data_IF_912153029036
#
_entry.id   IF_912153029036
#
_cell.length_a   1.000
_cell.length_b   1.000
_cell.length_c   1.000
_cell.angle_alpha   90.00
_cell.angle_beta   90.00
_cell.angle_gamma   90.00
#
_symmetry.space_group_name_H-M   'P 1'
#
loop_
_entity.id
_entity.type
_entity.pdbx_description
1 polymer ?
#
# COMPACT_ATOMS: atom_id res chain seq x y z
N UNK A 1 17.93 35.95 34.92
CA UNK A 1 16.30 35.77 34.98
C UNK A 1 16.58 35.43 33.32
N UNK A 2 15.79 34.11 33.05
CA UNK A 2 15.89 33.43 31.99
C UNK A 2 14.34 33.21 31.26
N UNK A 3 14.31 33.51 30.36
CA UNK A 3 13.04 33.45 29.34
C UNK A 3 13.29 32.43 28.61
N UNK A 4 12.15 31.36 28.10
CA UNK A 4 12.51 30.57 27.13
C UNK A 4 10.58 30.46 27.12
N UNK A 5 10.26 30.60 25.46
CA UNK A 5 9.90 29.61 24.50
C UNK A 5 9.98 28.99 23.56
N UNK A 6 8.74 27.82 22.99
CA UNK A 6 8.62 26.93 22.04
C UNK A 6 9.19 28.34 20.34
N UNK A 7 10.20 28.00 19.49
CA UNK A 7 10.25 28.17 18.09
C UNK A 7 11.02 29.95 18.55
N UNK A 8 11.89 30.11 19.49
CA UNK A 8 12.74 31.55 20.05
C UNK A 8 13.86 30.54 20.74
N UNK A 9 15.03 31.86 20.61
CA UNK A 9 16.11 31.51 20.63
C UNK A 9 15.58 31.97 22.84
N UNK A 10 16.19 31.57 23.67
CA UNK A 10 15.89 31.75 25.04
C UNK A 10 16.85 32.59 25.42
N UNK A 11 16.44 34.01 26.26
CA UNK A 11 17.19 35.06 26.65
C UNK A 11 17.31 35.08 28.21
N UNK A 12 18.69 34.84 28.41
CA UNK A 12 19.18 35.19 29.52
C UNK A 12 19.75 36.32 29.73
N UNK A 13 19.59 37.27 31.12
CA UNK A 13 20.10 38.45 31.42
C UNK A 13 20.26 38.08 32.80
N UNK A 14 21.27 38.74 33.43
CA UNK A 14 21.14 38.91 34.83
C UNK A 14 21.23 40.56 35.49
N UNK A 15 19.84 40.04 36.19
CA UNK A 15 19.38 41.54 36.72
C UNK A 15 20.27 41.87 38.14
N UNK A 16 20.69 43.02 38.58
CA UNK A 16 21.10 43.11 39.64
C UNK A 16 19.95 44.44 40.06
N UNK A 17 19.49 44.16 41.31
CA UNK A 17 18.53 45.21 41.84
C UNK A 17 19.11 45.08 42.97
N UNK A 18 18.81 46.93 43.28
CA UNK A 18 19.66 47.43 44.55
C UNK A 18 18.02 47.48 45.00
N UNK A 19 18.19 47.99 46.85
CA UNK A 19 16.90 47.88 47.81
C UNK A 19 16.33 49.09 47.21
N UNK A 20 14.65 48.56 46.71
CA UNK A 20 14.03 50.10 46.61
C UNK A 20 13.93 50.59 44.67
N UNK A 21 14.55 49.61 44.04
CA UNK A 21 14.13 49.80 42.40
C UNK A 21 13.45 48.93 41.77
N UNK A 22 12.54 49.83 41.03
CA UNK A 22 11.80 48.75 40.39
C UNK A 22 11.94 49.31 38.76
N UNK A 23 12.44 48.00 38.28
CA UNK A 23 13.22 47.98 36.62
C UNK A 23 12.31 47.43 35.93
N UNK A 24 11.23 48.05 35.24
CA UNK A 24 10.47 47.10 33.68
C UNK A 24 11.32 47.04 32.58
N UNK A 25 11.11 45.56 32.63
CA UNK A 25 11.68 44.97 30.98
C UNK A 25 11.21 44.55 30.42
N UNK A 26 11.23 44.68 29.15
CA UNK A 26 10.50 44.66 27.52
C UNK A 26 11.12 43.89 26.88
N UNK A 27 10.98 42.11 27.21
CA UNK A 27 12.12 41.39 26.79
C UNK A 27 11.41 41.08 25.27
N UNK A 28 12.06 41.12 24.00
CA UNK A 28 11.73 41.00 22.54
C UNK A 28 12.80 39.64 21.97
N UNK A 29 11.72 38.72 22.12
CA UNK A 29 12.56 36.94 21.71
C UNK A 29 12.59 37.16 20.79
N UNK A 30 13.55 36.81 19.96
CA UNK A 30 14.15 36.44 18.21
C UNK A 30 13.68 35.18 17.75
N UNK A 31 12.78 34.71 16.98
CA UNK A 31 12.62 33.39 16.24
C UNK A 31 13.90 32.86 15.98
N UNK A 32 13.58 31.53 16.11
CA UNK A 32 14.71 30.23 15.68
C UNK A 32 13.79 29.73 15.22
N UNK A 33 14.07 29.08 13.93
CA UNK A 33 13.12 27.96 13.47
C UNK A 33 13.53 26.50 13.99
N UNK A 34 12.74 26.03 14.21
CA UNK A 34 12.59 24.62 15.21
C UNK A 34 12.64 23.81 13.61
N UNK A 35 13.47 23.34 13.29
CA UNK A 35 13.94 22.26 11.84
C UNK A 35 13.46 20.82 12.47
N UNK A 36 12.40 20.32 12.14
CA UNK A 36 12.22 18.88 12.72
C UNK A 36 12.95 18.12 11.45
N UNK A 37 13.65 16.86 11.57
CA UNK A 37 13.90 15.62 10.83
C UNK A 37 12.83 16.10 9.34
N UNK A 38 13.53 16.07 8.46
CA UNK A 38 12.55 15.90 6.91
C UNK A 38 11.99 15.03 6.79
N UNK A 39 10.93 14.61 7.57
CA UNK A 39 9.74 13.47 6.81
C UNK A 39 9.67 13.78 5.48
N UNK A 40 10.35 13.31 4.41
CA UNK A 40 10.51 12.58 2.69
C UNK A 40 9.11 12.00 2.94
N UNK A 41 7.99 12.74 1.86
CA UNK A 41 6.57 12.75 1.76
C UNK A 41 7.03 12.32 0.54
N UNK A 42 7.53 10.72 -0.08
CA UNK A 42 7.04 10.70 -1.14
C UNK A 42 5.38 11.18 -1.28
N UNK A 43 5.08 11.23 -2.45
CA UNK A 43 3.73 12.35 -3.30
C UNK A 43 3.38 10.40 -3.82
N UNK A 44 2.73 10.14 -2.37
CA UNK A 44 1.52 9.55 -2.68
C UNK A 44 0.34 10.52 -3.06
N UNK A 45 0.36 10.69 -4.27
CA UNK A 45 -1.33 11.51 -5.27
C UNK A 45 -1.93 10.44 -4.30
N UNK A 46 -2.67 10.19 -3.45
CA UNK A 46 -4.21 10.35 -3.17
C UNK A 46 -5.01 12.31 -4.06
N UNK A 47 -4.61 11.57 -4.90
CA UNK A 47 -6.33 12.21 -5.56
C UNK A 47 -7.20 12.19 -4.84
N UNK A 48 -7.79 12.69 -3.93
CA UNK A 48 -8.87 12.90 -3.18
C UNK A 48 -9.72 13.89 -3.94
N UNK A 49 -9.51 13.50 -5.50
CA UNK A 49 -10.15 13.86 -6.41
C UNK A 49 -10.93 12.78 -7.67
N UNK A 50 -11.49 11.30 -7.21
CA UNK A 50 -11.15 10.21 -8.01
C UNK A 50 -11.94 9.22 -7.32
N UNK A 51 -13.24 8.72 -8.03
CA UNK A 51 -14.01 8.00 -7.34
C UNK A 51 -13.19 6.82 -6.57
N UNK A 52 -14.32 7.21 -5.52
CA UNK A 52 -14.00 5.69 -4.35
C UNK A 52 -14.18 4.66 -5.05
N UNK A 53 -13.49 4.03 -5.54
CA UNK A 53 -13.21 2.43 -6.07
C UNK A 53 -13.92 1.28 -5.55
N UNK A 54 -15.11 1.28 -4.94
CA UNK A 54 -15.71 0.28 -3.70
C UNK A 54 -15.01 -1.06 -4.46
N UNK A 55 -15.03 -1.32 -5.48
CA UNK A 55 -14.99 -2.04 -6.25
C UNK A 55 -13.32 -2.75 -6.69
N UNK A 56 -12.75 -1.96 -6.03
CA UNK A 56 -10.98 -2.37 -5.99
C UNK A 56 -10.22 -2.89 -4.30
N UNK A 57 -9.31 -4.00 -4.44
CA UNK A 57 -8.75 -4.18 -4.25
C UNK A 57 -7.11 -4.31 -4.00
N UNK A 58 -6.32 -3.80 -3.29
CA UNK A 58 -4.55 -3.62 -3.90
C UNK A 58 -4.26 -4.49 -2.66
N UNK A 59 -3.23 -5.73 -2.90
CA UNK A 59 -2.65 -6.39 -1.98
C UNK A 59 -1.16 -6.33 -2.08
N UNK A 60 -0.70 -6.23 -1.30
CA UNK A 60 0.90 -6.41 -1.10
C UNK A 60 1.16 -7.57 -0.84
N UNK A 61 2.54 -8.41 -1.55
CA UNK A 61 2.82 -9.77 -1.41
C UNK A 61 3.13 -10.16 -0.05
N UNK A 62 3.33 -8.81 0.89
CA UNK A 62 3.53 -9.01 2.03
C UNK A 62 2.17 -9.28 2.88
N UNK A 63 0.79 -8.53 2.24
CA UNK A 63 -0.58 -9.07 2.64
C UNK A 63 -1.01 -9.98 2.38
N UNK A 64 -0.61 -11.03 1.33
CA UNK A 64 -0.99 -12.24 0.65
C UNK A 64 -0.10 -13.19 1.56
N UNK A 65 1.33 -13.19 1.80
CA UNK A 65 1.56 -13.76 2.18
C UNK A 65 1.47 -14.06 4.34
N UNK A 66 0.53 -12.33 4.71
CA UNK A 66 0.06 -12.96 5.79
C UNK A 66 -1.63 -13.10 5.85
N UNK A 67 -1.83 -13.62 4.78
CA UNK A 67 -3.37 -13.92 4.94
C UNK A 67 -3.43 -15.36 5.66
N UNK A 68 -4.50 -15.49 5.90
CA UNK A 68 -5.03 -17.27 6.35
C UNK A 68 -4.80 -18.42 5.58
N UNK A 69 -3.88 -19.32 5.51
CA UNK A 69 -3.30 -20.11 4.59
C UNK A 69 -3.39 -21.56 4.99
N UNK A 70 -4.22 -22.35 4.50
CA UNK A 70 -4.23 -23.88 5.12
C UNK A 70 -3.24 -24.47 4.44
N UNK A 71 -1.84 -23.84 4.50
CA UNK A 71 -0.76 -24.63 3.70
C UNK A 71 -0.34 -23.76 3.04
N UNK A 72 0.15 -23.17 1.73
CA UNK A 72 0.88 -22.36 0.92
C UNK A 72 0.40 -21.11 1.07
N UNK A 73 0.96 -19.72 1.17
CA UNK A 73 0.17 -18.43 1.11
C UNK A 73 0.07 -18.48 -0.70
N UNK A 74 -0.99 -18.36 -1.07
CA UNK A 74 -1.59 -18.04 -2.86
C UNK A 74 -2.40 -17.06 -3.01
N UNK A 75 -2.19 -16.08 -3.72
CA UNK A 75 -3.21 -14.92 -4.70
C UNK A 75 -4.11 -15.27 -4.86
N UNK A 76 -4.78 -16.38 -5.47
CA UNK A 76 -6.17 -17.01 -5.60
C UNK A 76 -6.69 -16.96 -4.18
N UNK A 77 -6.31 -17.66 -3.30
CA UNK A 77 -6.56 -18.15 -1.93
C UNK A 77 -6.97 -16.88 -1.61
N UNK A 78 -6.51 -16.04 -1.80
CA UNK A 78 -6.17 -14.80 -0.65
C UNK A 78 -7.38 -14.49 -1.22
N UNK A 79 -7.89 -14.08 -2.53
CA UNK A 79 -8.96 -13.04 -3.38
C UNK A 79 -10.20 -13.83 -2.74
N UNK A 80 -10.04 -14.91 -2.58
CA UNK A 80 -11.51 -15.90 -2.31
C UNK A 80 -11.92 -15.64 -0.70
N UNK A 81 -10.99 -14.65 -0.18
CA UNK A 81 -11.35 -14.71 1.53
C UNK A 81 -12.37 -12.75 1.26
N UNK A 82 -12.31 -12.23 -0.29
CA UNK A 82 -12.69 -11.22 -0.02
C UNK A 82 -14.32 -11.29 -0.50
N UNK A 83 -14.66 -10.61 0.28
CA UNK A 83 -16.35 -10.77 0.16
C UNK A 83 -17.30 -10.18 -1.64
N UNK A 84 -17.77 -11.20 -1.97
CA UNK A 84 -17.91 -11.15 -3.13
C UNK A 84 -17.19 -12.11 -4.31
N UNK A 85 -16.16 -12.89 -3.81
CA UNK A 85 -15.11 -13.51 -4.54
C UNK A 85 -15.49 -15.33 -3.59
N UNK A 86 -15.72 -16.25 -4.94
CA UNK A 86 -16.19 -17.76 -4.19
C UNK A 86 -15.24 -18.55 -5.35
N UNK A 87 -14.69 -19.46 -4.61
CA UNK A 87 -14.05 -20.23 -5.32
C UNK A 87 -14.67 -21.53 -6.23
N UNK A 88 -14.78 -22.03 -7.38
CA UNK A 88 -15.65 -22.75 -8.40
C UNK A 88 -15.87 -24.26 -7.37
N UNK A 89 -14.41 -24.49 -6.48
CA UNK A 89 -14.78 -25.90 -5.33
C UNK A 89 -13.57 -25.52 -4.95
N UNK A 90 -13.61 -26.12 -3.45
CA UNK A 90 -12.98 -26.15 -2.39
C UNK A 90 -11.43 -26.32 -2.54
N UNK A 91 -10.85 -27.14 -3.80
CA UNK A 91 -10.46 -27.56 -4.48
C UNK A 91 -9.70 -26.87 -6.18
N UNK A 92 -10.31 -25.79 -5.85
CA UNK A 92 -10.24 -24.67 -7.34
C UNK A 92 -9.67 -23.23 -6.89
N UNK A 93 -9.10 -22.81 -7.26
CA UNK A 93 -8.57 -21.61 -7.88
C UNK A 93 -8.90 -20.90 -8.48
N UNK A 94 -10.21 -21.37 -9.37
CA UNK A 94 -11.49 -20.97 -10.40
C UNK A 94 -12.03 -19.56 -9.50
N UNK A 95 -11.91 -18.57 -10.06
CA UNK A 95 -12.50 -17.52 -8.99
C UNK A 95 -14.41 -17.14 -9.91
N UNK A 96 -14.72 -17.29 -8.95
CA UNK A 96 -16.52 -16.91 -8.89
C UNK A 96 -16.69 -15.69 -8.65
N UNK A 97 -17.19 -14.42 -9.35
CA UNK A 97 -16.99 -13.09 -8.64
C UNK A 97 -18.26 -12.57 -8.87
N UNK A 98 -18.81 -12.04 -8.10
CA UNK A 98 -20.10 -11.91 -8.41
C UNK A 98 -21.18 -12.61 -8.79
N UNK A 99 -20.80 -13.66 -8.93
CA UNK A 99 -21.88 -14.44 -9.88
C UNK A 99 -21.09 -15.17 -11.50
N UNK A 100 -20.35 -14.22 -11.69
CA UNK A 100 -19.56 -14.38 -13.05
C UNK A 100 -18.76 -16.00 -13.07
N UNK A 101 -18.61 -16.69 -13.99
CA UNK A 101 -17.94 -17.66 -13.91
C UNK A 101 -16.71 -17.68 -14.43
N UNK A 102 -16.11 -18.22 -14.11
CA UNK A 102 -14.63 -18.53 -14.06
C UNK A 102 -13.93 -18.15 -15.28
N UNK A 103 -14.18 -18.16 -16.23
CA UNK A 103 -13.82 -17.56 -17.41
C UNK A 103 -13.94 -15.93 -17.81
N UNK A 104 -14.83 -15.69 -17.09
CA UNK A 104 -15.22 -14.21 -16.82
C UNK A 104 -14.36 -13.20 -16.66
N UNK A 105 -13.10 -13.71 -16.11
CA UNK A 105 -12.47 -12.88 -15.37
C UNK A 105 -11.19 -12.68 -16.34
N UNK A 106 -10.45 -11.58 -15.91
CA UNK A 106 -9.07 -11.07 -16.77
C UNK A 106 -8.40 -11.03 -15.45
N UNK A 107 -7.18 -11.82 -15.95
CA UNK A 107 -6.20 -12.34 -15.14
C UNK A 107 -4.92 -11.50 -16.13
N UNK A 108 -3.67 -10.88 -15.61
CA UNK A 108 -3.09 -10.14 -16.32
C UNK A 108 -1.74 -9.87 -15.73
N UNK A 109 -0.61 -10.07 -15.61
CA UNK A 109 0.74 -10.01 -15.50
C UNK A 109 1.61 -9.24 -16.04
N UNK A 110 2.09 -7.61 -15.54
CA UNK A 110 2.74 -7.05 -16.20
C UNK A 110 2.03 -6.32 -17.22
N UNK A 111 0.65 -6.50 -17.48
CA UNK A 111 0.01 -6.05 -18.50
C UNK A 111 -0.32 -6.95 -19.20
N UNK A 112 0.22 -8.17 -19.68
CA UNK A 112 0.25 -9.32 -20.24
C UNK A 112 -1.55 -10.29 -19.85
N UNK A 113 -2.41 -10.37 -20.71
CA UNK A 113 -3.11 -11.84 -20.06
C UNK A 113 -2.69 -13.21 -19.97
N UNK A 114 -3.27 -13.77 -18.75
CA UNK A 114 -2.77 -14.94 -18.49
C UNK A 114 -4.31 -16.02 -18.66
N UNK A 115 -4.22 -16.80 -19.53
CA UNK A 115 -5.66 -17.58 -19.70
C UNK A 115 -5.68 -18.40 -18.98
N UNK A 116 -3.98 -19.39 -18.37
CA UNK A 116 -4.15 -20.44 -17.51
C UNK A 116 -3.58 -20.04 -16.29
N UNK A 117 -4.13 -19.51 -14.89
CA UNK A 117 -3.11 -19.38 -14.14
C UNK A 117 -3.16 -19.96 -13.02
N UNK A 118 -3.15 -21.71 -13.03
CA UNK A 118 -3.64 -22.47 -12.00
C UNK A 118 -2.43 -23.26 -12.49
N UNK A 119 -2.05 -24.86 -11.52
CA UNK A 119 -1.23 -25.37 -11.91
C UNK A 119 -1.74 -26.36 -10.68
N UNK A 120 -1.51 -27.55 -11.08
CA UNK A 120 -1.76 -28.85 -10.22
C UNK A 120 -3.54 -29.30 -10.56
N UNK A 121 -4.01 -29.21 -11.58
CA UNK A 121 -5.35 -29.38 -11.73
C UNK A 121 -6.02 -28.11 -11.38
N UNK A 122 -5.37 -27.05 -11.27
CA UNK A 122 -6.58 -25.77 -10.42
C UNK A 122 -6.33 -25.91 -8.77
N UNK A 123 -5.51 -26.25 -7.99
CA UNK A 123 -4.91 -26.39 -6.69
C UNK A 123 -4.53 -25.18 -6.73
N UNK A 124 -3.67 -24.49 -7.34
CA UNK A 124 -2.58 -23.29 -6.78
C UNK A 124 -2.66 -22.36 -8.03
N UNK A 125 -2.51 -21.13 -7.62
CA UNK A 125 -1.72 -20.05 -8.87
C UNK A 125 -0.49 -19.91 -9.55
N UNK A 126 -0.44 -19.55 -10.83
CA UNK A 126 0.92 -19.84 -11.02
C UNK A 126 1.71 -18.42 -10.34
N UNK A 127 1.29 -18.02 -9.67
CA UNK A 127 2.07 -16.47 -8.89
C UNK A 127 3.00 -17.06 -7.74
N UNK A 128 4.34 -16.65 -8.04
CA UNK A 128 5.14 -16.90 -7.33
C UNK A 128 5.27 -15.68 -6.50
N UNK A 129 4.99 -15.48 -5.24
CA UNK A 129 4.43 -14.92 -4.31
C UNK A 129 6.19 -14.14 -4.21
N UNK A 130 7.00 -14.70 -3.82
CA UNK A 130 8.12 -13.70 -4.01
C UNK A 130 8.49 -13.15 -4.68
N UNK A 131 8.17 -13.08 -6.32
CA UNK A 131 8.28 -12.52 -7.82
C UNK A 131 7.26 -11.25 -7.24
N UNK A 132 6.03 -11.19 -6.92
CA UNK A 132 5.18 -10.54 -6.84
C UNK A 132 5.20 -9.21 -6.27
N UNK A 133 5.10 -8.10 -6.82
CA UNK A 133 5.19 -7.03 -6.08
C UNK A 133 4.13 -6.52 -5.51
N UNK A 134 2.93 -6.22 -6.11
CA UNK A 134 1.55 -5.85 -5.92
C UNK A 134 0.40 -6.77 -7.11
N UNK A 135 -0.97 -6.91 -6.35
CA UNK A 135 -2.03 -7.27 -7.45
C UNK A 135 -3.07 -6.70 -6.90
N UNK A 136 -3.98 -5.85 -8.01
CA UNK A 136 -4.90 -4.90 -7.97
C UNK A 136 -5.62 -6.31 -8.34
N UNK A 137 -6.98 -5.99 -8.19
CA UNK A 137 -8.28 -6.65 -7.90
C UNK A 137 -9.41 -5.95 -8.11
N UNK A 138 -10.41 -5.73 -9.24
CA UNK A 138 -11.30 -4.99 -9.58
C UNK A 138 -12.53 -5.84 -9.75
N UNK A 139 -13.50 -5.68 -8.87
CA UNK A 139 -14.89 -6.20 -8.90
C UNK A 139 -15.90 -5.85 -9.76
N UNK A 140 -15.64 -6.00 -11.05
CA UNK A 140 -16.61 -5.12 -12.44
C UNK A 140 -16.38 -3.21 -11.51
N UNK A 141 -17.07 -2.91 -13.02
CA UNK A 141 -17.04 -1.39 -12.98
C UNK A 141 -15.30 -0.82 -13.48
N UNK A 142 -14.84 -1.90 -13.71
CA UNK A 142 -13.31 -1.57 -14.08
C UNK A 142 -13.44 -0.73 -16.00
N UNK A 143 -12.34 0.01 -15.89
CA UNK A 143 -12.41 0.56 -17.25
C UNK A 143 -12.07 -0.28 -18.66
N UNK A 144 -12.66 0.85 -19.71
CA UNK A 144 -13.38 -0.54 -21.00
C UNK A 144 -12.00 -0.85 -21.58
N UNK A 145 -10.48 -0.08 -21.56
CA UNK A 145 -9.11 -0.96 -21.50
C UNK A 145 -8.99 -2.23 -21.35
N UNK A 146 -9.53 -2.98 -20.53
CA UNK A 146 -9.60 -4.55 -20.35
C UNK A 146 -10.81 -5.70 -20.69
N UNK A 147 -11.41 -5.00 -21.89
CA UNK A 147 -12.45 -5.36 -22.72
C UNK A 147 -12.96 -6.73 -22.57
N UNK A 148 -13.75 -7.20 -22.98
CA UNK A 148 -14.27 -8.52 -23.26
C UNK A 148 -14.49 -9.88 -21.69
N UNK A 149 -14.29 -8.99 -20.90
CA UNK A 149 -14.80 -9.60 -19.57
C UNK A 149 -16.12 -8.77 -18.73
N UNK A 150 -16.66 -10.06 -17.87
CA UNK A 150 -17.56 -9.33 -17.35
C UNK A 150 -17.48 -9.59 -15.78
N UNK A 151 -17.01 -10.18 -15.26
CA UNK A 151 -16.95 -10.45 -13.87
C UNK A 151 -15.44 -9.67 -12.64
N UNK A 152 -14.60 -9.87 -13.41
CA UNK A 152 -13.40 -8.77 -13.02
C UNK A 152 -12.13 -8.74 -13.46
N UNK A 153 -11.03 -7.80 -12.83
CA UNK A 153 -10.17 -8.00 -13.65
C UNK A 153 -8.85 -8.13 -12.51
N UNK A 154 -8.13 -8.72 -12.63
CA UNK A 154 -7.06 -9.09 -11.54
C UNK A 154 -5.96 -8.60 -12.35
N UNK A 155 -4.74 -7.72 -11.98
CA UNK A 155 -3.76 -7.25 -12.38
C UNK A 155 -2.60 -7.28 -11.79
N UNK A 156 -1.56 -8.39 -12.15
CA UNK A 156 -0.04 -8.19 -10.88
C UNK A 156 0.65 -7.91 -11.44
N UNK A 157 1.62 -7.49 -10.47
CA UNK A 157 2.52 -6.31 -11.16
C UNK A 157 3.94 -7.51 -10.16
N UNK A 158 4.89 -7.57 -11.43
CA UNK A 158 6.04 -8.06 -11.26
C UNK A 158 7.35 -7.05 -9.81
N UNK A 159 8.22 -7.94 -8.79
CA UNK A 159 8.95 -6.99 -8.30
C UNK A 159 10.10 -6.67 -9.62
N UNK A 160 10.19 -5.50 -9.51
CA UNK A 160 12.03 -4.74 -10.41
C UNK A 160 12.59 -5.89 -9.81
N UNK A 161 13.39 -6.55 -10.38
CA UNK A 161 15.06 -6.53 -10.26
C UNK A 161 15.89 -5.90 -10.28
N UNK A 162 16.86 -6.20 -8.98
CA UNK A 162 17.89 -5.46 -8.62
C UNK A 162 18.88 -5.08 -9.66
N UNK A 163 18.78 -4.24 -10.57
CA UNK A 163 20.30 -3.93 -11.27
C UNK A 163 21.37 -3.70 -10.63
N UNK A 164 21.39 -3.42 -9.51
CA UNK A 164 22.72 -3.25 -8.89
C UNK A 164 23.75 -3.85 -8.07
N UNK A 165 23.14 -5.00 -7.51
CA UNK A 165 23.25 -5.80 -6.56
C UNK A 165 23.09 -7.40 -7.32
N UNK A 166 23.79 -8.17 -7.48
CA UNK A 166 23.22 -9.89 -7.31
C UNK A 166 23.10 -10.24 -6.67
N UNK A 167 21.76 -10.79 -6.61
CA UNK A 167 21.26 -11.77 -5.04
C UNK A 167 20.42 -12.53 -5.79
N UNK A 168 20.40 -13.48 -5.61
CA UNK A 168 19.40 -15.14 -6.16
C UNK A 168 19.05 -15.65 -4.46
N UNK A 169 17.62 -15.86 -4.57
CA UNK A 169 17.47 -16.46 -3.67
C UNK A 169 16.80 -17.79 -4.18
N UNK A 170 17.00 -19.56 -3.34
CA UNK A 170 16.70 -20.49 -3.15
C UNK A 170 15.70 -20.59 -2.54
N UNK A 171 14.08 -20.79 -3.02
CA UNK A 171 12.86 -20.98 -2.59
C UNK A 171 12.93 -22.95 -2.67
#
# INVERSE_FOLDING_TARGET
MICNYIGYKPYTTTIKLDRNERHLLNVNLSPQPVSGEAVEVMDNRTDIEGEVQISQVSLSSRTIMQSPKLGEADLFRTLQALPGVVAESDFSTGLVVRGGNTDQNLVMLDGITVYNPSHMGGLFSNFLLDAVKDARFIKGGFPAEYGGRMSSVLNVISKEGNQKEFSGGMS
#
